data_IF_410308393463
#
_entry.id   IF_410308393463
#
_cell.length_a   1.000
_cell.length_b   1.000
_cell.length_c   1.000
_cell.angle_alpha   90.00
_cell.angle_beta   90.00
_cell.angle_gamma   90.00
#
_symmetry.space_group_name_H-M   'P 1'
#
loop_
_entity.id
_entity.type
_entity.pdbx_description
1 polymer ?
#
# COMPACT_ATOMS: atom_id res chain seq x y z
N UNK A 1 -31.87 -37.76 23.16
CA UNK A 1 -31.34 -36.25 22.65
C UNK A 1 -31.86 -35.67 21.81
N UNK A 2 -32.84 -34.30 22.13
CA UNK A 2 -34.02 -33.49 21.57
C UNK A 2 -32.89 -32.77 20.47
N UNK A 3 -33.50 -33.09 18.83
CA UNK A 3 -32.43 -32.56 17.96
C UNK A 3 -33.04 -31.09 17.78
N UNK A 4 -31.87 -29.99 18.53
CA UNK A 4 -31.68 -28.92 18.58
C UNK A 4 -32.09 -27.78 16.91
N UNK A 5 -32.82 -27.04 16.88
CA UNK A 5 -33.53 -26.45 15.63
C UNK A 5 -32.08 -25.83 15.62
N UNK A 6 -31.76 -26.09 14.15
CA UNK A 6 -30.47 -25.10 13.51
C UNK A 6 -30.45 -23.79 12.60
N UNK A 7 -31.71 -23.84 12.45
CA UNK A 7 -32.26 -22.64 11.56
C UNK A 7 -33.74 -22.47 11.08
N UNK A 8 -34.00 -21.42 11.43
CA UNK A 8 -35.66 -20.94 11.23
C UNK A 8 -35.46 -20.20 10.02
N UNK A 9 -36.73 -20.75 8.82
CA UNK A 9 -36.57 -20.62 7.49
C UNK A 9 -37.57 -19.26 7.66
N UNK A 10 -36.66 -18.36 6.98
CA UNK A 10 -37.37 -16.89 6.38
C UNK A 10 -38.53 -17.12 5.36
N UNK A 11 -37.72 -17.04 3.80
CA UNK A 11 -38.50 -17.28 2.96
C UNK A 11 -37.44 -17.67 1.96
N UNK A 12 -37.82 -17.88 0.39
CA UNK A 12 -37.16 -18.42 -0.48
C UNK A 12 -37.28 -16.99 -1.68
N UNK A 13 -36.36 -16.62 -2.14
CA UNK A 13 -36.79 -15.58 -3.27
C UNK A 13 -35.89 -15.56 -4.44
N UNK A 14 -36.38 -16.22 -5.53
CA UNK A 14 -35.54 -16.24 -6.53
C UNK A 14 -34.11 -17.32 -7.12
N UNK A 15 -34.43 -18.38 -6.06
CA UNK A 15 -33.72 -19.28 -5.56
C UNK A 15 -32.40 -19.14 -4.61
N UNK A 16 -32.60 -18.00 -4.08
CA UNK A 16 -31.89 -17.80 -2.50
C UNK A 16 -33.28 -18.18 -1.93
N UNK A 17 -32.21 -19.12 -0.68
CA UNK A 17 -33.18 -19.51 0.82
C UNK A 17 -32.77 -18.26 1.98
N UNK A 18 -33.41 -17.66 2.87
CA UNK A 18 -32.97 -16.98 3.63
C UNK A 18 -33.43 -17.56 5.07
N UNK A 19 -32.73 -17.73 6.12
CA UNK A 19 -33.05 -18.12 7.01
C UNK A 19 -32.47 -17.83 8.14
N UNK A 20 -32.54 -17.67 9.41
CA UNK A 20 -32.22 -17.14 10.87
C UNK A 20 -31.68 -18.24 11.16
N UNK A 21 -30.08 -18.51 11.79
CA UNK A 21 -29.35 -18.86 12.19
C UNK A 21 -28.60 -18.22 13.26
N UNK A 22 -27.76 -19.35 14.27
CA UNK A 22 -26.87 -18.83 15.14
C UNK A 22 -25.44 -18.91 14.15
N UNK A 23 -24.93 -18.27 14.11
CA UNK A 23 -22.88 -18.23 13.33
C UNK A 23 -22.42 -18.80 14.40
N UNK A 24 -22.21 -19.77 14.50
CA UNK A 24 -21.19 -20.87 15.20
C UNK A 24 -19.46 -20.69 14.99
N UNK A 25 -19.48 -20.14 13.76
CA UNK A 25 -18.19 -20.43 12.95
C UNK A 25 -17.22 -18.88 14.05
N UNK A 26 -17.79 -17.92 14.55
CA UNK A 26 -17.23 -16.80 15.30
C UNK A 26 -17.06 -17.03 16.33
N UNK A 27 -16.95 -18.27 16.86
CA UNK A 27 -17.18 -18.89 18.41
C UNK A 27 -15.65 -19.59 18.36
N UNK A 28 -14.28 -18.45 18.49
CA UNK A 28 -13.25 -18.66 19.30
C UNK A 28 -13.14 -18.72 20.76
N UNK A 29 -14.27 -18.20 21.32
CA UNK A 29 -13.56 -18.32 22.79
C UNK A 29 -15.08 -19.08 23.29
N UNK A 30 -14.84 -19.90 24.46
CA UNK A 30 -15.56 -20.80 25.32
C UNK A 30 -17.19 -20.13 25.93
N UNK A 31 -17.72 -19.11 24.47
CA UNK A 31 -18.87 -18.78 24.92
C UNK A 31 -19.65 -20.01 24.64
N UNK A 32 -20.86 -20.02 25.76
CA UNK A 32 -22.07 -20.89 25.15
C UNK A 32 -23.16 -20.45 24.29
N UNK A 33 -22.88 -18.96 24.02
CA UNK A 33 -23.84 -18.11 22.88
C UNK A 33 -23.11 -17.75 21.72
N UNK A 34 -24.38 -17.66 21.02
CA UNK A 34 -23.49 -17.69 19.64
C UNK A 34 -24.37 -16.21 18.68
N UNK A 35 -24.02 -15.10 18.10
CA UNK A 35 -24.71 -14.08 17.09
C UNK A 35 -26.04 -14.46 16.35
N UNK A 36 -26.48 -14.11 16.35
CA UNK A 36 -28.06 -14.28 15.70
C UNK A 36 -27.62 -13.84 14.18
N UNK A 37 -27.60 -14.67 13.54
CA UNK A 37 -27.52 -14.00 12.08
C UNK A 37 -28.71 -14.74 10.86
N UNK A 38 -28.71 -13.65 10.01
CA UNK A 38 -29.34 -14.17 8.09
C UNK A 38 -28.11 -14.63 7.89
N UNK A 39 -28.90 -16.21 7.49
CA UNK A 39 -28.02 -17.07 6.64
C UNK A 39 -29.14 -16.77 5.15
N UNK A 40 -28.05 -16.27 4.38
CA UNK A 40 -28.41 -16.20 2.93
C UNK A 40 -27.64 -17.83 2.17
N UNK A 41 -28.64 -19.02 1.31
CA UNK A 41 -27.95 -19.72 0.68
C UNK A 41 -28.47 -19.51 -0.68
N UNK A 42 -27.43 -19.57 -1.45
CA UNK A 42 -27.57 -19.77 -2.94
C UNK A 42 -26.84 -20.58 -3.31
N UNK A 43 -26.89 -21.27 -4.39
CA UNK A 43 -25.74 -21.70 -5.48
C UNK A 43 -25.06 -23.27 -4.53
N UNK A 44 -25.49 -23.66 -3.96
CA UNK A 44 -24.76 -24.72 -2.22
C UNK A 44 -24.25 -23.86 -1.84
N UNK A 45 -23.73 -22.29 -2.11
CA UNK A 45 -23.06 -21.39 -1.25
C UNK A 45 -23.75 -21.10 -0.03
N UNK A 46 -23.38 -20.62 1.01
CA UNK A 46 -24.15 -19.53 2.29
C UNK A 46 -22.97 -18.45 2.99
N UNK A 47 -23.59 -17.47 3.06
CA UNK A 47 -22.77 -16.71 4.06
C UNK A 47 -24.23 -16.21 5.37
N UNK A 48 -23.25 -15.58 6.01
CA UNK A 48 -23.54 -15.03 7.73
C UNK A 48 -23.99 -13.65 7.51
N UNK A 49 -24.88 -13.06 7.91
CA UNK A 49 -25.11 -11.63 8.19
C UNK A 49 -25.72 -11.47 9.55
N UNK A 50 -24.90 -10.80 10.72
CA UNK A 50 -25.46 -10.94 11.86
C UNK A 50 -26.14 -9.63 11.76
N UNK A 51 -27.28 -9.58 12.85
CA UNK A 51 -28.95 -8.78 13.08
C UNK A 51 -28.75 -8.56 14.79
N UNK A 52 -28.05 -8.50 15.14
CA UNK A 52 -27.90 -8.49 16.86
C UNK A 52 -28.23 -9.51 17.28
N UNK A 53 -27.83 -9.57 18.87
CA UNK A 53 -28.49 -10.81 19.81
C UNK A 53 -27.36 -11.70 20.02
N UNK A 54 -27.33 -12.11 20.93
CA UNK A 54 -26.47 -13.43 20.82
C UNK A 54 -27.62 -14.80 21.87
N UNK A 55 -27.76 -16.08 21.35
CA UNK A 55 -28.31 -16.88 22.03
C UNK A 55 -27.48 -18.04 21.99
N UNK A 56 -27.62 -19.17 22.99
CA UNK A 56 -27.42 -20.27 23.40
C UNK A 56 -28.14 -21.24 22.36
N UNK A 57 -27.61 -22.24 21.96
CA UNK A 57 -28.30 -23.10 20.89
C UNK A 57 -29.54 -23.38 21.37
N UNK A 58 -29.84 -23.80 23.00
CA UNK A 58 -31.16 -24.44 23.50
C UNK A 58 -32.17 -23.22 23.19
N UNK A 59 -31.97 -22.20 23.73
CA UNK A 59 -32.82 -20.65 23.34
C UNK A 59 -33.34 -20.45 22.10
N UNK A 60 -32.44 -20.61 21.01
CA UNK A 60 -32.74 -20.39 20.24
C UNK A 60 -33.80 -21.71 19.64
N UNK A 61 -33.51 -22.80 19.84
CA UNK A 61 -34.08 -24.21 18.94
C UNK A 61 -35.55 -23.80 20.18
N UNK A 62 -35.56 -23.59 21.39
CA UNK A 62 -36.89 -23.15 21.88
C UNK A 62 -37.73 -21.90 21.61
N UNK A 63 -37.14 -20.65 20.65
CA UNK A 63 -37.98 -19.88 19.87
C UNK A 63 -37.71 -20.16 18.74
N UNK A 64 -37.51 -21.43 17.57
CA UNK A 64 -37.60 -21.28 16.63
C UNK A 64 -39.36 -22.39 16.70
N UNK A 65 -38.98 -23.32 17.63
CA UNK A 65 -40.32 -24.08 17.84
C UNK A 65 -41.54 -24.00 18.16
N UNK A 66 -41.15 -22.64 19.03
CA UNK A 66 -42.98 -22.46 20.01
C UNK A 66 -43.99 -22.06 18.89
N UNK A 67 -44.92 -22.73 19.75
CA UNK A 67 -46.07 -23.36 18.76
C UNK A 67 -47.13 -21.80 19.10
N UNK A 68 -47.21 -21.63 20.72
CA UNK A 68 -48.27 -21.28 21.42
C UNK A 68 -48.27 -19.48 21.29
N UNK A 69 -49.17 -19.05 20.98
CA UNK A 69 -49.24 -17.67 20.58
C UNK A 69 -49.11 -16.50 21.61
N UNK A 70 -49.28 -17.07 22.87
CA UNK A 70 -48.82 -15.82 24.48
C UNK A 70 -47.75 -16.11 24.75
N UNK A 71 -47.02 -17.15 24.37
CA UNK A 71 -45.38 -17.13 24.94
C UNK A 71 -44.74 -16.18 24.03
N UNK A 72 -43.79 -15.96 24.99
CA UNK A 72 -42.44 -14.93 24.92
C UNK A 72 -41.84 -15.20 23.99
N UNK A 73 -41.31 -16.63 23.56
CA UNK A 73 -40.82 -16.75 22.12
C UNK A 73 -41.88 -16.99 21.11
N UNK A 74 -42.67 -17.34 20.99
CA UNK A 74 -43.92 -16.80 19.89
C UNK A 74 -43.23 -15.97 18.73
N UNK A 75 -43.65 -14.66 20.69
CA UNK A 75 -44.05 -13.01 19.95
C UNK A 75 -42.50 -12.54 19.39
N UNK A 76 -41.46 -13.56 20.03
CA UNK A 76 -40.02 -12.88 19.38
C UNK A 76 -39.74 -13.61 18.20
N UNK A 77 -40.22 -14.78 18.15
CA UNK A 77 -39.87 -15.31 16.14
C UNK A 77 -41.28 -14.81 15.51
N UNK A 78 -42.47 -14.34 16.02
CA UNK A 78 -43.13 -13.58 15.03
C UNK A 78 -42.51 -12.20 14.90
N UNK A 79 -42.37 -11.90 15.66
CA UNK A 79 -41.25 -10.04 15.62
C UNK A 79 -40.24 -10.18 14.69
N UNK A 80 -38.84 -11.42 14.24
CA UNK A 80 -38.24 -11.96 13.86
C UNK A 80 -38.74 -11.86 12.37
N UNK A 81 -39.59 -12.79 12.24
CA UNK A 81 -40.36 -12.67 11.07
C UNK A 81 -40.83 -11.39 10.44
N UNK A 82 -41.53 -10.75 11.10
CA UNK A 82 -42.14 -9.48 10.89
C UNK A 82 -41.31 -7.89 10.61
N UNK A 83 -39.95 -8.26 10.88
CA UNK A 83 -39.06 -7.36 10.59
C UNK A 83 -38.11 -7.80 9.22
N UNK A 84 -37.70 -9.20 9.05
CA UNK A 84 -36.46 -9.63 8.29
C UNK A 84 -37.15 -10.50 7.37
N UNK A 85 -38.77 -10.67 6.98
CA UNK A 85 -38.75 -10.83 6.23
C UNK A 85 -39.61 -10.02 4.78
N UNK A 86 -39.90 -8.75 5.46
CA UNK A 86 -40.25 -7.57 4.80
C UNK A 86 -38.64 -7.40 3.81
N UNK A 87 -37.94 -6.62 4.66
CA UNK A 87 -36.85 -5.90 4.34
C UNK A 87 -35.84 -6.78 3.89
N UNK A 88 -35.44 -7.93 3.66
CA UNK A 88 -34.76 -8.67 3.13
C UNK A 88 -35.11 -9.49 1.76
N UNK A 89 -36.60 -9.76 1.59
CA UNK A 89 -37.34 -9.98 0.59
C UNK A 89 -37.07 -8.43 -0.68
N UNK A 90 -37.89 -7.49 -0.02
CA UNK A 90 -38.14 -5.98 -1.11
C UNK A 90 -36.52 -5.96 -1.52
N UNK A 91 -35.15 -6.31 -0.55
CA UNK A 91 -33.86 -6.68 -1.67
C UNK A 91 -33.53 -7.39 -2.09
N UNK A 92 -34.27 -8.70 -1.97
CA UNK A 92 -33.85 -9.91 -3.42
C UNK A 92 -34.80 -9.73 -4.45
N UNK A 93 -36.12 -9.31 -4.45
CA UNK A 93 -36.70 -8.37 -5.31
C UNK A 93 -36.21 -7.41 -5.97
N UNK A 94 -35.60 -6.17 -6.02
CA UNK A 94 -34.67 -5.46 -6.57
C UNK A 94 -33.82 -5.65 -7.06
N UNK A 95 -32.78 -6.30 -6.36
CA UNK A 95 -31.65 -6.58 -7.06
C UNK A 95 -31.29 -7.38 -7.99
N UNK A 96 -30.99 -6.69 -9.16
CA UNK A 96 -30.92 -7.14 -10.38
C UNK A 96 -32.45 -7.98 -11.35
N UNK A 97 -33.18 -6.73 -11.46
CA UNK A 97 -34.90 -6.89 -11.86
C UNK A 97 -34.50 -7.28 -12.85
N UNK A 98 -35.22 -8.79 -13.27
CA UNK A 98 -35.37 -9.56 -13.85
C UNK A 98 -34.21 -10.29 -15.05
N UNK A 99 -32.73 -10.33 -14.46
CA UNK A 99 -32.09 -11.49 -14.39
C UNK A 99 -32.03 -12.35 -13.50
N UNK A 100 -30.72 -13.39 -13.46
CA UNK A 100 -30.33 -14.41 -11.94
C UNK A 100 -29.48 -13.82 -11.13
N UNK A 101 -30.48 -14.37 -9.97
CA UNK A 101 -28.95 -13.46 -8.89
C UNK A 101 -27.83 -14.78 -8.81
N UNK A 102 -27.09 -14.41 -8.55
CA UNK A 102 -25.78 -14.55 -7.91
C UNK A 102 -25.32 -15.10 -6.85
N UNK A 103 -24.52 -15.76 -6.06
CA UNK A 103 -24.17 -15.85 -4.45
C UNK A 103 -23.51 -14.24 -4.24
N UNK A 104 -22.82 -14.21 -5.18
CA UNK A 104 -21.60 -12.82 -4.96
C UNK A 104 -22.13 -11.71 -5.18
N UNK A 105 -23.23 -11.44 -5.80
CA UNK A 105 -24.17 -10.70 -6.24
C UNK A 105 -25.38 -10.07 -4.71
N UNK A 106 -25.78 -11.27 -4.25
CA UNK A 106 -26.35 -11.17 -3.10
C UNK A 106 -25.49 -11.11 -1.92
N UNK A 107 -24.61 -11.94 -1.74
CA UNK A 107 -23.36 -11.34 -0.41
C UNK A 107 -22.85 -10.06 -0.56
N UNK A 108 -22.65 -9.36 -1.30
CA UNK A 108 -22.09 -8.14 -1.92
C UNK A 108 -23.21 -6.90 -1.11
N UNK A 109 -24.61 -7.22 -1.61
CA UNK A 109 -26.02 -6.62 -1.68
C UNK A 109 -26.17 -6.45 -0.25
N UNK A 110 -26.03 -7.58 0.50
CA UNK A 110 -26.10 -7.51 1.78
C UNK A 110 -25.20 -7.01 2.74
N UNK A 111 -23.76 -7.12 2.43
CA UNK A 111 -22.46 -7.12 3.11
C UNK A 111 -22.10 -5.61 3.04
N UNK A 112 -23.44 -4.73 1.88
CA UNK A 112 -23.07 -3.60 2.14
C UNK A 112 -21.52 -3.60 1.28
N UNK A 113 -21.39 -4.25 0.28
CA UNK A 113 -20.01 -4.26 -0.88
C UNK A 113 -20.87 -3.72 -2.28
N UNK A 114 -21.41 -2.84 -2.16
CA UNK A 114 -22.34 -2.08 -3.45
C UNK A 114 -23.02 -3.35 -4.61
N UNK A 115 -24.16 -2.45 -4.91
CA UNK A 115 -24.82 -2.89 -5.94
C UNK A 115 -23.99 -3.63 -6.90
N UNK A 116 -23.65 -4.83 -7.72
CA UNK A 116 -23.20 -5.27 -8.96
C UNK A 116 -24.05 -4.05 -9.84
N UNK A 117 -23.77 -3.49 -10.99
CA UNK A 117 -24.12 -2.53 -12.29
C UNK A 117 -24.80 -3.80 -13.30
N UNK A 118 -25.73 -3.86 -13.65
CA UNK A 118 -25.87 -4.70 -15.31
C UNK A 118 -24.89 -4.53 -16.04
N UNK A 119 -24.41 -5.65 -16.79
CA UNK A 119 -23.20 -5.65 -17.71
C UNK A 119 -22.78 -4.25 -18.47
N UNK A 120 -23.60 -3.30 -18.82
CA UNK A 120 -24.34 -2.15 -19.42
C UNK A 120 -23.63 -0.98 -18.82
N UNK A 121 -23.64 -0.84 -17.54
CA UNK A 121 -23.53 0.07 -16.75
C UNK A 121 -21.39 -0.14 -15.81
N UNK A 122 -20.65 -0.30 -16.96
CA UNK A 122 -18.87 -0.31 -16.41
C UNK A 122 -18.62 0.94 -15.60
N UNK A 123 -18.91 1.49 -15.86
CA UNK A 123 -18.43 3.13 -15.17
C UNK A 123 -19.74 3.95 -13.99
N UNK A 124 -18.88 3.88 -13.56
CA UNK A 124 -19.30 5.07 -11.97
C UNK A 124 -19.14 4.48 -10.87
N UNK A 125 -18.29 4.34 -9.50
CA UNK A 125 -18.19 4.39 -8.57
C UNK A 125 -19.27 4.96 -7.62
N UNK A 126 -20.33 4.81 -7.38
CA UNK A 126 -21.21 5.90 -6.54
C UNK A 126 -20.85 6.54 -5.03
N UNK A 127 -19.94 6.59 -4.94
CA UNK A 127 -19.16 7.28 -3.46
C UNK A 127 -18.04 7.70 -3.85
N UNK A 128 -17.48 8.30 -3.14
CA UNK A 128 -15.91 9.26 -3.29
C UNK A 128 -15.16 8.19 -2.79
N UNK A 129 -15.02 7.08 -1.72
CA UNK A 129 -14.72 6.00 -1.35
C UNK A 129 -14.31 5.24 -2.60
N UNK A 130 -15.20 4.69 -3.41
CA UNK A 130 -15.03 4.11 -4.27
C UNK A 130 -14.49 4.51 -6.08
N UNK A 131 -14.81 6.15 -5.78
CA UNK A 131 -13.59 6.51 -6.87
C UNK A 131 -12.10 6.63 -6.52
N UNK A 132 -11.78 6.59 -4.86
CA UNK A 132 -10.70 6.39 -4.42
C UNK A 132 -10.21 4.96 -4.90
N UNK A 133 -11.21 3.78 -4.46
CA UNK A 133 -10.35 2.66 -5.09
C UNK A 133 -10.07 2.17 -6.17
N UNK A 134 -11.04 3.23 -7.04
CA UNK A 134 -11.20 2.78 -8.59
C UNK A 134 -9.87 3.88 -9.39
N UNK A 135 -9.47 4.75 -8.70
CA UNK A 135 -7.76 5.31 -8.99
C UNK A 135 -6.89 4.36 -8.42
N UNK A 136 -7.27 3.47 -7.40
CA UNK A 136 -6.42 2.79 -7.00
C UNK A 136 -5.73 1.53 -7.91
N UNK A 137 -7.15 1.05 -8.42
CA UNK A 137 -7.52 -0.12 -9.30
C UNK A 137 -6.51 -0.09 -10.58
N UNK A 138 -6.39 1.50 -11.73
CA UNK A 138 -6.09 1.93 -12.68
C UNK A 138 -5.00 2.41 -12.34
N UNK A 139 -4.48 2.52 -11.45
CA UNK A 139 -2.54 3.02 -10.98
C UNK A 139 -1.69 1.54 -10.72
N UNK A 140 -2.35 0.43 -10.54
CA UNK A 140 -2.28 -0.88 -10.30
C UNK A 140 -2.17 -1.63 -11.76
N UNK A 141 -3.27 -1.13 -12.85
CA UNK A 141 -3.40 -2.23 -14.04
C UNK A 141 -2.65 -0.74 -15.14
N UNK A 142 -2.75 -0.23 -15.19
CA UNK A 142 -1.87 0.77 -16.26
C UNK A 142 -0.47 0.62 -16.42
N UNK A 143 -0.46 0.76 -17.82
CA UNK A 143 0.46 0.16 -18.17
C UNK A 143 1.94 -0.62 -17.68
N UNK A 144 1.26 -1.96 -17.63
CA UNK A 144 2.20 -3.09 -16.81
C UNK A 144 2.89 -2.68 -15.71
N UNK A 145 1.68 -1.97 -14.71
CA UNK A 145 1.81 -1.82 -12.87
C UNK A 145 3.00 -0.46 -12.86
N UNK A 146 3.14 -0.10 -14.03
CA UNK A 146 4.70 0.92 -13.30
C UNK A 146 4.39 2.22 -12.42
N UNK A 147 3.25 2.05 -11.86
CA UNK A 147 2.50 3.34 -10.84
C UNK A 147 2.54 2.83 -9.36
N UNK A 148 2.46 1.22 -8.97
CA UNK A 148 2.48 0.74 -7.81
C UNK A 148 2.67 1.69 -6.67
N UNK A 149 4.19 2.53 -6.73
CA UNK A 149 3.89 3.19 -6.09
C UNK A 149 3.34 4.36 -5.15
N UNK A 150 2.51 4.76 -6.39
CA UNK A 150 1.97 5.71 -6.04
C UNK A 150 0.05 5.02 -5.53
N UNK A 151 0.21 4.04 -6.34
CA UNK A 151 -1.51 3.05 -5.98
C UNK A 151 -1.28 2.95 -4.32
N UNK A 152 -0.06 2.27 -3.74
CA UNK A 152 0.31 2.10 -2.62
C UNK A 152 -0.02 3.44 -1.65
N UNK A 153 0.39 4.68 -1.93
CA UNK A 153 0.45 5.78 -1.24
C UNK A 153 -0.94 6.44 -1.26
N UNK A 154 -1.88 5.68 -1.93
CA UNK A 154 -3.64 6.30 -1.82
C UNK A 154 -4.28 4.83 -1.32
N UNK A 155 -3.42 3.68 -1.31
CA UNK A 155 -3.90 2.88 -0.39
C UNK A 155 -3.72 2.92 0.83
N UNK A 156 -2.71 3.44 1.32
CA UNK A 156 -2.14 3.86 3.06
C UNK A 156 -3.46 5.15 3.51
N UNK A 157 -3.53 6.22 2.27
CA UNK A 157 -4.20 7.25 2.74
C UNK A 157 -5.80 6.68 2.68
N UNK A 158 -6.40 5.99 2.10
CA UNK A 158 -7.52 5.02 2.21
C UNK A 158 -7.90 4.29 3.34
N UNK A 159 -6.63 3.55 3.88
CA UNK A 159 -6.62 2.73 5.01
C UNK A 159 -6.89 3.87 6.34
N UNK A 160 -5.84 4.49 6.15
CA UNK A 160 -6.11 6.01 7.51
C UNK A 160 -7.31 6.73 7.50
N UNK A 161 -7.68 7.23 6.44
CA UNK A 161 -8.98 7.96 6.00
C UNK A 161 -10.18 7.29 7.11
N UNK A 162 -10.46 5.38 7.00
CA UNK A 162 -11.49 5.05 6.97
C UNK A 162 -11.06 4.55 8.33
N UNK A 163 -10.12 4.42 9.31
CA UNK A 163 -9.55 4.30 10.34
C UNK A 163 -10.05 5.25 11.17
N UNK A 164 -9.91 6.43 10.31
CA UNK A 164 -9.95 7.65 11.53
C UNK A 164 -11.57 7.91 11.44
N UNK A 165 -12.09 8.02 10.10
CA UNK A 165 -13.18 8.60 10.07
C UNK A 165 -14.70 7.20 10.55
N UNK A 166 -14.00 6.45 10.19
CA UNK A 166 -15.13 4.96 10.38
C UNK A 166 -15.33 4.88 8.95
N UNK A 167 -15.91 3.37 8.83
CA UNK A 167 -16.15 2.90 7.23
C UNK A 167 -17.81 3.50 7.57
N UNK A 168 -18.59 3.35 7.87
CA UNK A 168 -20.08 4.37 8.25
C UNK A 168 -20.40 5.52 7.66
N UNK A 169 -19.23 6.08 7.77
CA UNK A 169 -19.58 7.78 8.14
C UNK A 169 -19.74 8.69 6.72
N UNK A 170 -18.85 7.85 5.41
CA UNK A 170 -18.82 8.51 4.23
C UNK A 170 -19.77 7.07 3.06
N UNK A 171 -20.95 7.99 2.82
CA UNK A 171 -22.36 7.51 2.38
C UNK A 171 -22.19 8.27 0.85
N UNK A 172 -22.31 7.49 -0.09
CA UNK A 172 -22.14 8.21 -1.05
C UNK A 172 -20.84 9.42 -1.78
N UNK A 173 -21.41 10.86 -1.91
CA UNK A 173 -20.59 11.80 -2.21
C UNK A 173 -20.45 13.04 -0.71
N UNK A 174 -21.18 12.71 0.49
CA UNK A 174 -21.70 13.22 1.57
C UNK A 174 -20.06 13.32 2.06
N UNK A 175 -19.35 14.38 1.72
CA UNK A 175 -17.78 14.68 2.37
C UNK A 175 -17.52 16.14 2.38
N UNK A 176 -17.10 16.35 3.61
CA UNK A 176 -17.04 18.32 3.30
C UNK A 176 -16.02 18.31 3.84
N UNK A 177 -15.02 19.82 3.65
CA UNK A 177 -14.00 20.17 4.58
C UNK A 177 -13.79 20.02 6.18
N UNK A 178 -15.10 19.76 6.87
CA UNK A 178 -15.10 19.38 8.03
C UNK A 178 -14.29 18.00 7.97
N UNK A 179 -15.24 16.78 7.42
CA UNK A 179 -14.63 15.63 7.89
C UNK A 179 -12.97 15.17 7.50
N UNK A 180 -12.81 16.09 6.19
CA UNK A 180 -11.05 15.96 5.87
C UNK A 180 -10.29 16.70 7.37
N UNK A 181 -10.51 17.95 7.55
CA UNK A 181 -10.35 18.08 9.14
C UNK A 181 -10.25 17.51 9.77
N UNK A 182 -10.99 16.67 10.40
CA UNK A 182 -11.01 15.96 11.09
C UNK A 182 -10.32 14.61 10.98
N UNK A 183 -10.26 14.33 9.22
CA UNK A 183 -8.88 13.56 9.49
C UNK A 183 -7.75 13.61 9.61
N UNK A 184 -7.22 15.41 9.19
CA UNK A 184 -6.07 15.72 9.70
C UNK A 184 -5.88 15.72 10.83
N UNK A 185 -6.81 15.77 11.48
CA UNK A 185 -6.57 16.18 13.33
C UNK A 185 -6.46 14.77 13.81
N UNK A 186 -7.26 13.73 13.28
CA UNK A 186 -6.98 12.83 13.59
C UNK A 186 -5.23 11.68 13.47
N UNK A 187 -4.89 12.15 12.29
CA UNK A 187 -3.65 11.96 11.55
C UNK A 187 -2.69 12.61 12.91
N UNK A 188 -3.15 13.47 13.01
CA UNK A 188 -1.79 14.46 13.81
C UNK A 188 -1.87 14.07 14.78
N UNK A 189 -2.92 13.52 15.54
CA UNK A 189 -3.52 13.70 17.54
C UNK A 189 -3.07 12.18 17.83
N UNK A 190 -3.62 11.57 16.80
CA UNK A 190 -4.34 10.15 17.07
C UNK A 190 -5.50 9.83 17.01
N UNK A 191 -6.40 8.90 17.20
CA UNK A 191 -7.37 8.39 17.37
C UNK A 191 -7.89 7.33 18.38
N UNK A 192 -7.97 7.18 19.91
CA UNK A 192 -8.57 6.13 20.74
C UNK A 192 -9.24 5.05 19.51
N UNK A 193 -8.53 3.91 19.93
CA UNK A 193 -9.50 2.85 19.37
C UNK A 193 -10.26 1.83 20.14
N UNK A 194 -11.20 1.09 20.04
CA UNK A 194 -11.98 0.03 21.07
C UNK A 194 -11.29 -0.05 22.39
N UNK A 195 -10.15 -0.54 22.28
CA UNK A 195 -9.23 -0.91 23.43
C UNK A 195 -8.47 0.44 24.37
N UNK A 196 -9.00 1.34 24.13
CA UNK A 196 -8.31 3.02 24.24
C UNK A 196 -7.16 3.46 23.69
N UNK A 197 -6.10 2.52 23.27
CA UNK A 197 -4.96 2.67 22.48
C UNK A 197 -5.36 3.56 21.85
N UNK A 198 -3.95 4.86 21.37
CA UNK A 198 -4.09 5.92 20.09
C UNK A 198 -3.59 5.13 19.43
N UNK A 199 -4.14 5.40 17.85
CA UNK A 199 -3.92 4.60 16.76
C UNK A 199 -4.03 6.00 15.87
N UNK A 200 -3.06 5.60 14.94
CA UNK A 200 -3.25 6.52 13.56
C UNK A 200 -2.48 7.71 13.72
N UNK A 201 -1.45 7.78 14.64
CA UNK A 201 -0.95 9.44 14.41
C UNK A 201 0.60 8.66 13.69
N UNK A 202 0.84 10.41 12.67
CA UNK A 202 1.61 10.11 11.83
C UNK A 202 2.31 11.08 11.55
N UNK A 203 3.39 11.36 10.92
CA UNK A 203 3.95 12.43 10.55
C UNK A 203 3.58 13.43 10.02
N UNK A 204 3.82 14.52 10.04
CA UNK A 204 3.33 15.95 9.02
C UNK A 204 3.47 15.71 7.50
N UNK A 205 4.68 14.73 7.29
CA UNK A 205 5.20 14.46 5.85
C UNK A 205 4.05 13.56 5.60
N UNK A 206 3.80 12.45 5.94
CA UNK A 206 3.35 12.03 5.76
C UNK A 206 1.61 11.81 5.61
N UNK A 207 1.32 12.67 6.51
CA UNK A 207 -0.19 13.38 6.62
C UNK A 207 -0.42 14.54 5.15
N UNK A 208 0.75 15.19 4.75
CA UNK A 208 0.22 15.51 3.57
C UNK A 208 1.04 14.91 2.42
N UNK A 209 0.86 13.72 1.99
CA UNK A 209 1.15 12.92 1.22
C UNK A 209 -0.47 12.56 0.81
N UNK A 210 -0.32 11.84 2.00
CA UNK A 210 -2.32 11.16 2.47
C UNK A 210 -3.60 12.45 2.18
N UNK A 211 -3.78 13.73 2.51
CA UNK A 211 -4.29 14.64 1.71
C UNK A 211 -3.80 15.44 0.63
N UNK A 212 -2.77 15.20 -0.44
CA UNK A 212 -2.50 14.89 -1.48
C UNK A 212 -3.37 14.14 -2.60
N UNK A 213 -2.95 12.63 -1.91
CA UNK A 213 -3.76 11.78 -2.57
C UNK A 213 -5.57 12.27 -2.45
N UNK A 214 -6.04 12.58 -1.41
CA UNK A 214 -7.39 12.65 -1.01
C UNK A 214 -8.09 14.11 -2.28
N UNK A 215 -7.07 14.72 -2.34
CA UNK A 215 -6.93 16.30 -3.02
C UNK A 215 -7.33 15.72 -4.29
N UNK A 216 -6.42 14.79 -4.76
CA UNK A 216 -6.76 13.99 -6.18
C UNK A 216 -8.15 13.58 -6.52
N UNK A 217 -8.38 12.80 -5.27
CA UNK A 217 -9.79 12.00 -5.65
C UNK A 217 -11.54 13.19 -6.33
N UNK A 218 -10.89 13.68 -4.86
CA UNK A 218 -11.60 15.34 -4.82
C UNK A 218 -11.39 16.00 -6.36
N UNK A 219 -10.66 15.97 -6.61
CA UNK A 219 -10.23 16.58 -7.98
C UNK A 219 -11.52 15.38 -9.20
N UNK A 220 -11.11 14.82 -9.25
CA UNK A 220 -11.67 13.67 -10.32
C UNK A 220 -12.87 13.65 -9.94
N UNK A 221 -14.06 13.61 -8.86
CA UNK A 221 -15.01 13.84 -8.12
C UNK A 221 -15.66 15.00 -8.79
N UNK A 222 -14.82 16.25 -8.69
CA UNK A 222 -15.32 17.65 -9.35
C UNK A 222 -15.62 16.95 -11.08
N UNK A 223 -13.92 16.52 -11.54
CA UNK A 223 -14.32 16.65 -13.13
C UNK A 223 -15.93 15.44 -13.52
N UNK A 224 -16.10 14.40 -12.84
CA UNK A 224 -16.59 13.33 -13.72
C UNK A 224 -18.18 13.68 -12.62
N UNK A 225 -18.24 15.26 -12.17
CA UNK A 225 -19.79 15.58 -12.09
C UNK A 225 -19.88 15.35 -10.84
N UNK A 226 -19.38 14.81 -9.63
CA UNK A 226 -20.54 14.21 -8.76
C UNK A 226 -20.52 15.37 -7.31
N UNK A 227 -19.36 16.30 -7.44
CA UNK A 227 -19.18 17.64 -6.95
C UNK A 227 -19.16 18.37 -6.96
N UNK A 228 -20.07 18.86 -8.18
CA UNK A 228 -20.23 20.38 -8.88
C UNK A 228 -20.48 20.97 -8.09
N UNK A 229 -21.56 20.88 -6.73
CA UNK A 229 -22.15 22.19 -5.86
C UNK A 229 -21.38 22.36 -4.87
N UNK A 230 -20.21 21.42 -4.63
CA UNK A 230 -20.06 21.44 -3.09
C UNK A 230 -18.49 21.87 -3.33
N UNK A 231 -19.04 22.76 -1.97
CA UNK A 231 -17.51 23.78 -1.68
C UNK A 231 -15.87 22.98 -1.96
N UNK A 232 -14.91 23.71 -2.97
CA UNK A 232 -13.75 23.27 -2.33
C UNK A 232 -12.97 23.27 -1.05
N UNK A 233 -12.66 22.27 -0.52
CA UNK A 233 -12.48 21.78 0.66
C UNK A 233 -10.71 22.32 1.05
N UNK A 234 -9.75 22.38 -0.04
CA UNK A 234 -8.46 22.05 0.35
C UNK A 234 -8.07 24.25 0.00
N UNK A 235 -7.25 24.36 1.10
CA UNK A 235 -6.45 26.00 0.32
C UNK A 235 -4.89 25.90 0.76
N UNK A 236 -4.23 26.43 0.14
CA UNK A 236 -2.64 26.47 0.11
C UNK A 236 -2.67 27.81 1.26
N UNK A 237 -3.30 28.77 1.81
CA UNK A 237 -3.02 29.17 3.05
C UNK A 237 -4.11 28.74 3.63
N UNK A 238 -3.88 29.24 5.29
CA UNK A 238 -4.68 28.82 6.33
C UNK A 238 -5.92 29.56 6.37
N UNK A 239 -6.90 29.36 5.86
CA UNK A 239 -8.26 30.18 5.89
C UNK A 239 -9.29 29.20 7.07
N UNK A 240 -10.62 30.07 7.41
CA UNK A 240 -11.10 29.83 8.45
C UNK A 240 -11.77 28.44 7.67
N UNK A 241 -12.48 27.73 7.87
CA UNK A 241 -13.34 26.70 7.19
C UNK A 241 -12.80 25.40 6.04
N UNK A 242 -11.65 25.91 5.81
CA UNK A 242 -10.62 24.72 4.71
C UNK A 242 -9.30 23.93 5.24
N UNK A 243 -9.01 23.26 4.54
CA UNK A 243 -7.89 22.35 4.64
C UNK A 243 -6.62 22.46 4.49
N UNK A 244 -5.78 23.13 4.80
CA UNK A 244 -4.36 23.34 4.69
C UNK A 244 -3.46 22.04 4.85
N UNK A 245 -2.70 21.59 3.32
CA UNK A 245 -2.35 20.26 3.11
C UNK A 245 -0.48 20.98 3.67
N UNK A 246 -0.24 20.06 5.08
CA UNK A 246 1.16 20.10 5.53
C UNK A 246 2.39 19.89 4.28
N UNK A 247 2.95 20.91 4.74
CA UNK A 247 4.32 20.91 3.72
C UNK A 247 5.03 20.18 4.45
N UNK A 248 5.82 19.01 3.55
CA UNK A 248 7.16 18.51 3.80
C UNK A 248 8.01 19.17 5.27
N UNK A 249 8.18 18.71 6.33
CA UNK A 249 9.74 19.67 6.51
C UNK A 249 10.43 19.38 6.25
N UNK A 250 11.21 20.58 5.60
CA UNK A 250 13.09 20.68 5.33
C UNK A 250 13.43 19.55 5.96
N UNK A 251 14.02 18.38 5.95
CA UNK A 251 14.80 18.03 6.25
C UNK A 251 16.27 17.92 5.74
N UNK A 252 17.36 18.76 6.85
CA UNK A 252 18.89 18.51 6.71
C UNK A 252 18.97 17.27 6.01
N UNK A 253 19.45 17.22 4.92
CA UNK A 253 20.19 16.38 4.29
C UNK A 253 21.36 15.76 4.51
N UNK A 254 21.13 14.27 4.85
CA UNK A 254 22.12 13.30 5.60
C UNK A 254 23.21 12.81 3.94
N UNK A 255 24.34 13.10 4.31
CA UNK A 255 25.20 12.31 3.16
C UNK A 255 26.78 11.90 3.82
N UNK A 256 27.42 11.03 3.31
CA UNK A 256 28.81 10.94 3.52
C UNK A 256 29.65 12.21 2.56
N UNK A 257 30.84 12.33 3.49
CA UNK A 257 31.71 13.24 2.77
C UNK A 257 32.83 12.44 2.20
N UNK A 258 33.50 12.55 1.77
CA UNK A 258 34.43 12.21 0.63
C UNK A 258 35.54 11.44 1.34
N UNK A 259 36.19 11.75 2.78
CA UNK A 259 37.12 10.75 3.76
C UNK A 259 35.92 9.85 4.42
N UNK A 260 34.86 9.76 4.80
CA UNK A 260 33.90 9.02 4.95
C UNK A 260 33.59 7.32 3.89
N UNK A 261 33.40 8.01 2.68
CA UNK A 261 33.23 7.56 1.32
C UNK A 261 34.66 6.69 1.10
N UNK A 262 35.73 7.06 1.31
CA UNK A 262 36.88 6.72 1.03
C UNK A 262 37.34 5.68 2.06
N UNK A 263 36.93 6.06 3.43
CA UNK A 263 37.08 4.96 4.68
C UNK A 263 36.38 3.36 4.03
N UNK A 264 35.04 3.92 3.47
CA UNK A 264 34.07 2.16 3.24
C UNK A 264 34.67 1.41 1.79
N UNK A 265 35.57 3.04 1.22
CA UNK A 265 36.39 1.72 -0.26
C UNK A 265 37.31 1.27 0.28
N UNK A 266 38.11 1.71 1.41
CA UNK A 266 39.10 1.27 1.79
C UNK A 266 38.94 0.04 3.00
N UNK A 267 37.68 -0.34 3.18
CA UNK A 267 37.18 -1.17 4.42
C UNK A 267 36.65 -2.34 2.84
N UNK A 268 35.94 -1.83 1.66
CA UNK A 268 35.68 -2.67 0.98
C UNK A 268 37.02 -3.67 0.00
N UNK A 269 37.65 -2.93 0.09
CA UNK A 269 39.36 -3.50 -0.44
C UNK A 269 40.09 -4.48 0.72
N UNK A 270 40.03 -3.54 1.45
CA UNK A 270 41.20 -4.76 2.52
C UNK A 270 40.08 -6.05 2.91
N UNK A 271 38.89 -5.31 3.04
CA UNK A 271 38.15 -6.64 3.63
C UNK A 271 37.99 -6.98 5.15
N UNK A 272 38.47 -6.39 5.96
CA UNK A 272 39.04 -5.95 7.56
C UNK A 272 37.93 -5.72 8.21
N UNK A 273 37.13 -6.65 7.47
CA UNK A 273 35.79 -7.50 8.70
C UNK A 273 35.60 -7.55 10.17
N UNK A 274 34.67 -7.01 11.29
CA UNK A 274 34.64 -7.90 12.41
C UNK A 274 34.77 -9.57 12.51
N UNK A 275 36.27 -9.87 13.27
CA UNK A 275 36.36 -11.35 13.45
C UNK A 275 35.26 -11.93 14.08
N UNK A 276 34.24 -11.25 15.12
CA UNK A 276 33.06 -11.75 15.84
C UNK A 276 31.68 -11.96 14.52
N UNK A 277 31.75 -11.59 13.24
CA UNK A 277 30.85 -11.73 12.40
C UNK A 277 30.89 -13.23 11.64
N UNK A 278 29.90 -14.28 11.43
CA UNK A 278 30.16 -15.24 10.44
C UNK A 278 30.69 -14.94 8.91
N UNK A 279 31.23 -15.86 8.87
CA UNK A 279 31.67 -15.59 7.63
C UNK A 279 30.37 -16.09 6.30
N UNK A 280 29.35 -16.02 6.57
CA UNK A 280 28.21 -15.80 5.61
C UNK A 280 27.69 -14.76 6.25
N UNK A 281 27.83 -14.20 7.09
CA UNK A 281 27.28 -12.61 7.34
C UNK A 281 28.57 -11.86 6.40
N UNK A 282 29.69 -11.85 7.41
CA UNK A 282 30.44 -10.93 5.92
C UNK A 282 30.65 -11.07 4.74
N UNK A 283 30.27 -12.28 3.54
CA UNK A 283 30.04 -12.24 2.78
C UNK A 283 28.60 -11.30 1.90
N UNK A 284 27.50 -11.49 2.89
CA UNK A 284 26.43 -10.57 2.61
C UNK A 284 26.78 -9.27 2.81
N UNK A 285 27.66 -8.72 4.39
CA UNK A 285 27.72 -7.37 4.44
C UNK A 285 28.72 -6.84 3.36
N UNK A 286 30.06 -7.47 3.03
CA UNK A 286 30.62 -7.40 1.79
C UNK A 286 29.62 -6.80 0.56
N UNK A 287 29.31 -7.85 -0.03
CA UNK A 287 28.26 -7.51 -1.11
C UNK A 287 27.37 -5.98 -1.21
N UNK A 288 27.02 -5.75 0.08
CA UNK A 288 26.07 -5.14 0.27
C UNK A 288 26.95 -3.50 0.65
N UNK A 289 27.95 -3.47 0.79
CA UNK A 289 29.09 -2.31 0.83
C UNK A 289 29.71 -2.20 -0.65
N UNK A 290 29.61 -3.59 -1.86
CA UNK A 290 29.64 -2.80 -2.89
C UNK A 290 28.53 -2.26 -4.16
N UNK A 291 27.40 -3.11 -3.37
CA UNK A 291 26.18 -2.40 -3.83
C UNK A 291 25.95 -0.76 -3.29
N UNK A 292 26.08 -0.85 -2.12
CA UNK A 292 26.38 0.85 -1.67
C UNK A 292 27.48 1.39 -2.33
N UNK A 293 28.74 1.26 -2.55
CA UNK A 293 29.82 1.97 -3.58
C UNK A 293 29.05 2.14 -4.92
N UNK A 294 28.46 1.18 -5.36
CA UNK A 294 28.35 1.36 -6.83
C UNK A 294 27.15 2.42 -6.76
N UNK A 295 26.51 2.40 -5.80
CA UNK A 295 25.65 3.16 -6.14
C UNK A 295 25.95 4.96 -6.06
N UNK A 296 26.89 5.04 -5.13
CA UNK A 296 27.62 6.14 -5.00
C UNK A 296 28.30 6.67 -6.74
N UNK A 297 29.47 5.47 -6.94
CA UNK A 297 30.26 5.50 -8.16
C UNK A 297 29.19 5.76 -9.65
N UNK A 298 27.97 5.34 -9.33
CA UNK A 298 27.24 5.19 -10.75
C UNK A 298 26.46 6.31 -10.38
N UNK A 299 26.71 8.15 -10.50
CA UNK A 299 26.12 9.19 -10.62
C UNK A 299 25.03 9.21 -9.03
N UNK A 300 25.34 8.13 -8.10
CA UNK A 300 24.19 8.43 -7.38
C UNK A 300 22.38 7.46 -7.42
N UNK A 301 22.86 6.14 -8.52
CA UNK A 301 21.66 6.39 -8.79
C UNK A 301 20.97 5.31 -8.07
N UNK A 302 19.85 5.08 -7.61
CA UNK A 302 18.95 4.27 -6.53
C UNK A 302 18.82 2.82 -7.06
N UNK A 303 18.72 1.84 -5.99
CA UNK A 303 18.73 0.47 -5.81
C UNK A 303 17.61 -0.22 -7.29
N UNK A 304 16.78 0.71 -7.60
CA UNK A 304 15.55 0.42 -8.53
C UNK A 304 16.10 0.28 -9.64
N UNK A 305 17.60 1.43 -10.46
CA UNK A 305 17.95 1.61 -11.82
C UNK A 305 19.30 0.49 -11.63
N UNK A 306 19.87 0.47 -10.08
CA UNK A 306 20.81 -0.69 -10.08
C UNK A 306 20.41 -2.10 -10.73
N UNK A 307 19.18 -2.49 -10.28
CA UNK A 307 18.43 -3.39 -10.45
C UNK A 307 18.20 -4.05 -11.66
N UNK A 308 17.59 -2.83 -12.45
CA UNK A 308 17.64 -2.59 -13.87
C UNK A 308 18.92 -2.60 -14.98
N UNK A 309 20.03 -2.52 -14.17
CA UNK A 309 21.16 -1.85 -15.12
C UNK A 309 21.49 -3.20 -15.87
N UNK A 310 21.97 -3.06 -16.92
CA UNK A 310 22.07 -4.16 -18.02
C UNK A 310 23.66 -4.22 -18.68
N UNK A 311 24.47 -5.39 -19.28
CA UNK A 311 25.44 -4.77 -20.58
C UNK A 311 24.44 -4.65 -21.64
N UNK A 312 24.72 -3.41 -21.74
CA UNK A 312 23.75 -3.54 -22.84
C UNK A 312 24.76 -2.93 -24.21
N UNK A 313 23.97 -2.97 -25.33
CA UNK A 313 24.96 -2.41 -26.59
C UNK A 313 26.24 -1.42 -26.27
N UNK A 314 25.69 -0.45 -25.90
CA UNK A 314 26.62 1.08 -25.11
C UNK A 314 27.64 0.80 -24.55
N UNK A 315 27.36 -0.51 -23.68
CA UNK A 315 28.80 -0.78 -22.78
C UNK A 315 29.45 -1.44 -23.46
N UNK A 316 29.65 -2.17 -24.66
CA UNK A 316 30.54 -3.30 -25.64
C UNK A 316 30.68 -1.99 -26.15
N UNK A 317 29.89 -1.23 -27.00
CA UNK A 317 30.49 0.02 -27.74
C UNK A 317 31.83 0.95 -27.49
N UNK A 318 31.52 0.88 -25.86
CA UNK A 318 32.47 1.77 -25.10
C UNK A 318 33.34 0.77 -24.79
N UNK A 319 34.07 -0.04 -25.28
CA UNK A 319 34.91 -1.23 -24.88
C UNK A 319 34.76 -1.65 -22.99
N UNK A 320 33.58 -1.54 -22.55
CA UNK A 320 33.33 -1.64 -21.23
C UNK A 320 33.53 -0.37 -20.14
N UNK A 321 33.74 0.60 -21.11
CA UNK A 321 34.28 2.45 -20.47
C UNK A 321 33.02 2.78 -19.72
N UNK A 322 32.03 2.60 -19.88
CA UNK A 322 30.99 2.81 -19.50
C UNK A 322 29.40 2.57 -19.84
N UNK A 323 28.86 2.71 -18.49
CA UNK A 323 27.02 2.25 -18.39
C UNK A 323 26.43 3.39 -19.12
N UNK A 324 25.22 3.13 -19.84
CA UNK A 324 24.24 3.95 -19.83
C UNK A 324 22.80 3.20 -19.82
N UNK A 325 21.82 4.19 -18.71
CA UNK A 325 20.76 4.10 -18.40
C UNK A 325 19.75 4.92 -18.81
N UNK A 326 18.34 4.72 -18.59
CA UNK A 326 17.04 5.94 -18.41
C UNK A 326 16.56 5.66 -17.12
N UNK A 327 16.46 6.37 -16.02
CA UNK A 327 16.17 6.63 -14.77
C UNK A 327 14.45 6.28 -14.71
N UNK A 328 14.13 4.91 -13.76
CA UNK A 328 12.94 4.44 -13.42
C UNK A 328 11.78 5.46 -13.62
N UNK A 329 12.21 6.28 -12.17
CA UNK A 329 11.55 7.13 -11.71
C UNK A 329 11.13 7.99 -12.62
N UNK A 330 11.87 8.83 -13.33
CA UNK A 330 11.47 9.86 -14.03
C UNK A 330 11.30 10.10 -15.56
N UNK A 331 11.39 8.45 -16.43
CA UNK A 331 11.46 8.48 -17.61
C UNK A 331 10.00 8.81 -18.42
N UNK A 332 9.02 8.82 -17.47
CA UNK A 332 7.69 9.52 -17.88
C UNK A 332 7.34 10.28 -18.04
N UNK A 333 8.11 11.46 -17.78
CA UNK A 333 8.02 13.33 -17.69
C UNK A 333 9.05 13.78 -18.57
N UNK A 334 9.96 13.04 -19.60
CA UNK A 334 10.23 13.81 -20.70
C UNK A 334 10.58 12.77 -21.76
N UNK A 335 9.97 13.43 -22.89
CA UNK A 335 9.98 12.96 -24.30
C UNK A 335 10.93 12.43 -24.48
N UNK A 336 12.32 12.63 -24.33
CA UNK A 336 13.40 11.88 -24.39
C UNK A 336 14.42 11.26 -23.45
N UNK A 337 13.47 10.83 -22.24
CA UNK A 337 14.36 10.15 -21.40
C UNK A 337 14.79 10.81 -20.55
N UNK A 338 15.54 10.95 -19.20
CA UNK A 338 16.95 11.17 -18.54
C UNK A 338 17.63 10.37 -18.65
N UNK A 339 18.37 10.31 -19.92
CA UNK A 339 20.13 8.86 -20.08
C UNK A 339 20.37 9.25 -19.29
N UNK A 340 21.14 8.27 -18.28
CA UNK A 340 22.32 8.84 -17.91
C UNK A 340 23.36 7.54 -18.16
N UNK A 341 24.58 8.71 -18.41
CA UNK A 341 26.00 8.04 -18.91
C UNK A 341 27.00 8.01 -17.47
N UNK A 342 27.02 6.72 -17.51
CA UNK A 342 28.10 6.46 -15.83
C UNK A 342 29.51 6.34 -16.68
N UNK A 343 30.61 6.46 -16.13
CA UNK A 343 32.13 6.73 -16.69
C UNK A 343 32.32 5.47 -15.44
N UNK A 344 32.89 4.27 -16.63
CA UNK A 344 33.88 3.38 -15.16
C UNK A 344 35.02 3.62 -15.07
N UNK A 345 35.38 4.01 -13.52
CA UNK A 345 36.47 4.63 -13.39
C UNK A 345 36.73 3.60 -12.54
N UNK A 346 38.46 3.86 -12.11
CA UNK A 346 39.32 2.85 -11.76
C UNK A 346 38.32 1.98 -10.36
N UNK A 347 38.11 3.19 -9.22
CA UNK A 347 36.94 2.40 -8.29
C UNK A 347 35.89 1.50 -8.67
N UNK A 348 35.01 1.79 -9.38
CA UNK A 348 33.87 1.16 -10.10
C UNK A 348 33.66 -0.03 -10.83
N UNK A 349 35.25 0.18 -11.24
CA UNK A 349 35.85 -1.79 -12.12
C UNK A 349 35.75 -2.37 -10.56
N UNK A 350 36.61 -1.89 -10.17
CA UNK A 350 37.24 -3.07 -9.00
C UNK A 350 36.02 -3.05 -7.72
N UNK A 351 35.11 -2.17 -8.26
CA UNK A 351 33.79 -2.97 -6.85
C UNK A 351 32.66 -3.72 -7.94
N UNK A 352 33.00 -3.80 -9.23
CA UNK A 352 32.11 -4.15 -10.35
C UNK A 352 32.63 -5.54 -10.61
N UNK A 353 33.90 -5.50 -10.20
CA UNK A 353 34.84 -7.09 -10.49
C UNK A 353 34.42 -7.84 -9.28
N UNK A 354 34.10 -7.25 -8.10
CA UNK A 354 34.33 -7.94 -6.98
C UNK A 354 32.53 -8.68 -6.87
N UNK A 355 31.74 -7.65 -7.32
CA UNK A 355 29.74 -7.57 -6.82
C UNK A 355 29.20 -8.12 -8.10
N UNK A 356 29.17 -7.50 -9.36
CA UNK A 356 28.49 -7.66 -10.59
C UNK A 356 28.99 -9.19 -11.15
N UNK A 357 27.64 -9.11 -11.91
CA UNK A 357 27.73 -10.50 -12.61
C UNK A 357 28.93 -10.32 -13.97
N UNK A 358 29.68 -11.69 -14.42
CA UNK A 358 30.12 -11.67 -15.76
C UNK A 358 29.54 -10.37 -16.80
N UNK A 359 29.95 -10.00 -17.52
CA UNK A 359 29.46 -8.65 -18.58
C UNK A 359 28.68 -10.41 -19.36
N UNK A 360 27.28 -9.95 -19.60
CA UNK A 360 26.98 -10.75 -20.99
C UNK A 360 26.11 -10.10 -21.18
N UNK A 361 25.80 -10.24 -22.77
CA UNK A 361 25.21 -9.12 -23.94
C UNK A 361 24.40 -9.13 -23.68
N UNK A 362 22.86 -8.35 -22.77
CA UNK A 362 21.47 -7.76 -22.50
C UNK A 362 21.36 -8.39 -20.89
N UNK A 363 22.43 -9.07 -20.10
CA UNK A 363 22.01 -9.60 -18.78
C UNK A 363 22.05 -8.55 -17.58
N UNK A 364 21.80 -8.62 -16.72
CA UNK A 364 21.78 -7.63 -15.62
C UNK A 364 23.42 -7.42 -15.18
N UNK A 365 23.82 -5.95 -14.69
CA UNK A 365 25.38 -5.98 -13.43
C UNK A 365 24.71 -6.86 -12.54
N UNK A 366 23.70 -6.48 -11.92
CA UNK A 366 23.35 -6.85 -10.39
C UNK A 366 22.02 -8.02 -10.37
N UNK A 367 22.16 -8.98 -10.87
CA UNK A 367 21.11 -10.05 -11.53
C UNK A 367 20.19 -10.85 -9.49
N UNK A 368 20.95 -10.47 -8.42
CA UNK A 368 20.45 -10.41 -7.17
C UNK A 368 19.62 -9.93 -6.31
N UNK A 369 19.54 -8.47 -7.54
CA UNK A 369 18.40 -7.43 -6.62
C UNK A 369 16.98 -7.88 -7.31
N UNK A 370 17.37 -8.39 -8.45
CA UNK A 370 15.67 -8.33 -9.03
C UNK A 370 14.88 -10.29 -8.66
N UNK A 371 16.62 -11.26 -8.55
CA UNK A 371 16.25 -12.58 -8.48
C UNK A 371 15.45 -13.17 -9.71
N UNK A 372 15.35 -12.55 -10.63
CA UNK A 372 14.97 -13.19 -12.01
C UNK A 372 13.20 -12.83 -11.89
N UNK A 373 13.03 -12.07 -11.39
CA UNK A 373 11.40 -11.28 -11.40
C UNK A 373 10.96 -11.05 -12.59
N UNK A 374 9.67 -11.54 -12.77
CA UNK A 374 9.12 -11.49 -14.57
C UNK A 374 8.32 -10.13 -14.29
N UNK A 375 7.49 -9.89 -12.62
CA UNK A 375 6.74 -8.87 -12.90
C UNK A 375 7.04 -7.28 -12.32
N UNK A 376 6.91 -6.69 -12.67
CA UNK A 376 7.20 -5.34 -12.09
C UNK A 376 6.97 -5.45 -10.47
N UNK A 377 5.66 -5.41 -10.38
CA UNK A 377 5.24 -5.69 -8.59
C UNK A 377 6.74 -6.77 -7.76
N UNK A 378 6.67 -7.75 -8.23
CA UNK A 378 7.99 -8.61 -7.69
C UNK A 378 9.20 -7.84 -8.01
N UNK A 379 9.49 -7.40 -9.07
CA UNK A 379 10.69 -6.50 -9.22
C UNK A 379 10.68 -5.38 -8.13
N UNK A 380 9.63 -4.61 -7.68
CA UNK A 380 9.52 -3.75 -7.15
C UNK A 380 9.52 -4.20 -5.04
N UNK A 381 8.97 -5.28 -5.23
CA UNK A 381 9.31 -6.16 -3.88
C UNK A 381 10.93 -6.46 -3.17
N UNK A 382 11.33 -7.28 -4.07
CA UNK A 382 12.37 -7.24 -4.23
C UNK A 382 13.72 -6.51 -4.05
N UNK A 383 13.45 -5.17 -5.27
CA UNK A 383 14.26 -4.36 -4.83
C UNK A 383 14.14 -3.63 -3.64
N UNK A 384 12.69 -3.25 -2.96
CA UNK A 384 12.58 -2.78 -1.43
C UNK A 384 13.10 -3.54 -0.68
N UNK A 385 12.95 -4.75 -0.59
CA UNK A 385 13.75 -5.94 0.40
C UNK A 385 15.03 -5.34 0.42
N UNK A 386 15.64 -5.72 -0.91
CA UNK A 386 17.22 -5.81 -0.92
C UNK A 386 18.13 -4.00 -1.01
N UNK A 387 17.34 -2.86 -0.93
CA UNK A 387 17.51 -1.49 -0.35
C UNK A 387 17.35 -1.64 1.16
N UNK A 388 16.56 -2.51 2.09
CA UNK A 388 16.24 -2.46 3.05
C UNK A 388 17.46 -3.65 3.73
N UNK A 389 17.85 -4.17 2.80
CA UNK A 389 19.16 -5.32 3.79
C UNK A 389 20.45 -4.80 3.67
N UNK A 390 20.40 -4.08 2.39
CA UNK A 390 21.56 -3.03 2.21
C UNK A 390 22.23 -2.02 3.39
N UNK A 391 20.73 -1.50 4.10
CA UNK A 391 20.86 -0.12 4.67
C UNK A 391 21.14 -0.32 5.54
N UNK A 392 20.73 -2.19 6.16
CA UNK A 392 20.64 -2.57 7.49
C UNK A 392 22.48 -2.89 7.61
N UNK A 393 22.69 -3.75 6.92
CA UNK A 393 24.35 -3.83 6.44
C UNK A 393 25.31 -2.86 6.98
N UNK A 394 24.94 -1.61 5.99
CA UNK A 394 25.79 -0.83 5.94
C UNK A 394 25.84 -0.19 7.65
N UNK A 395 24.47 0.26 8.26
CA UNK A 395 24.96 0.93 9.27
C UNK A 395 25.39 0.17 10.67
N UNK A 396 25.31 -1.71 10.31
CA UNK A 396 26.15 -1.85 11.14
C UNK A 396 27.92 -2.08 11.03
N UNK A 397 27.88 -2.18 9.27
CA UNK A 397 29.18 -1.73 8.81
C UNK A 397 30.06 -0.57 9.68
N UNK A 398 29.51 0.73 9.45
CA UNK A 398 29.71 1.93 10.00
C UNK A 398 30.10 2.09 11.45
N UNK A 399 28.73 0.85 12.17
CA UNK A 399 29.15 1.10 13.80
C UNK A 399 30.47 0.19 14.24
N UNK A 400 30.22 -1.20 13.80
CA UNK A 400 30.96 -2.13 14.06
C UNK A 400 32.29 -2.47 13.38
N UNK A 401 32.54 -2.05 12.22
CA UNK A 401 33.70 -2.11 11.41
C UNK A 401 34.49 -0.71 11.66
N UNK A 402 33.88 0.25 11.05
CA UNK A 402 34.76 1.72 11.21
C UNK A 402 34.31 2.27 12.64
N UNK A 403 33.60 1.79 13.51
CA UNK A 403 33.77 2.41 14.98
C UNK A 403 33.30 4.04 15.16
N UNK A 404 32.48 4.00 13.41
CA UNK A 404 31.71 5.35 13.74
C UNK A 404 30.54 6.22 14.95
N UNK A 405 30.05 6.75 14.86
CA UNK A 405 28.98 7.07 16.39
C UNK A 405 27.72 6.89 15.02
N UNK A 406 26.49 6.08 16.48
CA UNK A 406 25.88 5.30 16.05
C UNK A 406 24.85 6.42 15.46
N UNK A 407 24.40 8.00 15.26
CA UNK A 407 23.73 8.44 14.34
C UNK A 407 23.71 8.86 12.87
N UNK A 408 25.05 7.98 12.59
CA UNK A 408 25.40 7.52 11.35
C UNK A 408 24.67 6.99 11.03
N UNK A 409 23.53 6.94 10.22
CA UNK A 409 22.59 5.64 9.69
C UNK A 409 22.43 5.67 8.17
N UNK A 410 23.65 5.24 7.05
CA UNK A 410 23.42 5.96 5.64
C UNK A 410 22.23 4.91 5.22
N UNK A 411 22.10 5.11 4.28
CA UNK A 411 20.64 4.43 3.48
C UNK A 411 21.20 4.80 1.73
N UNK A 412 20.60 4.08 0.66
CA UNK A 412 20.72 4.14 -0.34
C UNK A 412 20.46 5.90 -0.60
N UNK A 413 19.43 6.59 -0.20
CA UNK A 413 19.40 7.88 -0.45
C UNK A 413 20.72 9.00 -0.02
N UNK A 414 21.13 8.13 1.30
CA UNK A 414 22.02 8.92 1.41
C UNK A 414 23.84 8.89 0.22
N UNK A 415 23.69 7.67 -0.19
CA UNK A 415 24.82 7.64 -1.93
C UNK A 415 24.48 8.55 -2.90
N UNK A 416 23.00 8.98 -2.95
CA UNK A 416 22.62 9.98 -4.22
C UNK A 416 23.01 11.67 -3.60
N UNK A 417 22.57 11.39 -2.30
CA UNK A 417 22.91 13.02 -1.63
C UNK A 417 24.33 12.85 -1.65
N UNK A 418 25.11 12.36 -1.37
CA UNK A 418 26.34 12.21 -0.88
C UNK A 418 27.17 12.03 -2.58
N UNK A 419 27.19 11.96 -3.27
CA UNK A 419 27.10 12.09 -4.54
C UNK A 419 27.33 13.74 -5.02
N UNK A 420 26.02 14.00 -5.26
CA UNK A 420 25.39 15.53 -5.31
C UNK A 420 26.55 16.53 -4.52
N UNK A 421 26.49 16.28 -3.17
CA UNK A 421 27.17 17.39 -2.42
C UNK A 421 28.88 17.35 -2.41
N UNK A 422 28.91 16.33 -2.14
CA UNK A 422 30.54 15.62 -2.20
C UNK A 422 31.21 16.70 -3.86
N UNK A 423 30.69 16.42 -5.18
CA UNK A 423 30.81 16.91 -6.58
C UNK A 423 30.51 18.33 -6.28
N UNK A 424 29.20 18.95 -5.95
CA UNK A 424 29.08 20.52 -5.52
C UNK A 424 30.44 20.87 -4.65
N UNK A 425 30.73 20.36 -3.40
CA UNK A 425 32.15 20.78 -2.37
C UNK A 425 33.62 20.89 -3.24
N UNK A 426 33.14 20.72 -4.43
CA UNK A 426 34.64 20.07 -5.36
C UNK A 426 34.60 21.33 -6.28
N UNK A 427 33.41 22.29 -6.33
CA UNK A 427 33.40 23.01 -7.44
C UNK A 427 32.68 22.47 -8.72
N UNK A 428 32.28 21.26 -8.95
CA UNK A 428 31.47 20.86 -9.77
C UNK A 428 29.81 21.68 -9.87
N UNK A 429 29.86 22.04 -11.11
CA UNK A 429 28.48 22.63 -11.31
C UNK A 429 27.43 21.79 -10.80
N UNK A 430 26.10 23.33 -10.71
CA UNK A 430 25.07 22.38 -10.26
C UNK A 430 24.02 21.88 -11.31
N UNK A 431 24.12 21.94 -12.52
CA UNK A 431 23.55 21.72 -13.86
C UNK A 431 24.03 20.34 -14.46
N UNK A 432 25.32 20.78 -14.25
CA UNK A 432 26.11 19.31 -14.72
C UNK A 432 25.44 18.24 -13.26
N UNK A 433 26.11 18.35 -12.20
CA UNK A 433 25.58 17.57 -11.50
C UNK A 433 24.02 17.01 -11.59
N UNK A 434 23.11 18.12 -11.65
CA UNK A 434 21.57 17.68 -12.15
C UNK A 434 21.29 16.87 -13.21
N UNK A 435 22.69 16.98 -14.37
CA UNK A 435 22.64 16.10 -15.75
C UNK A 435 23.10 14.75 -15.15
N UNK A 436 23.71 14.90 -14.99
CA UNK A 436 24.65 13.32 -14.34
C UNK A 436 23.97 12.72 -13.46
N UNK A 437 22.98 13.06 -12.60
CA UNK A 437 22.18 12.33 -11.91
C UNK A 437 20.56 12.04 -12.91
N UNK A 438 20.48 12.97 -13.78
CA UNK A 438 19.81 12.44 -14.68
C UNK A 438 18.36 13.14 -14.14
N UNK A 439 18.21 14.53 -13.86
CA UNK A 439 17.07 15.30 -12.72
C UNK A 439 16.55 15.94 -14.66
N UNK A 440 15.41 16.20 -14.76
CA UNK A 440 14.67 16.79 -15.66
C UNK A 440 14.71 18.33 -15.22
N UNK A 441 15.48 19.02 -16.18
CA UNK A 441 16.12 20.47 -16.26
C UNK A 441 14.54 21.33 -15.99
#
# INVERSE_FOLDING_TARGET
>A
MEKLTKSLPLFKERGCTVSLALDIRTNRRKSSEYPLSIRFTLERKAFYYPVGGSYTAKEFSDICNAVKSRSDNYKLQKEWKDTFIPKYKEILMNLNKGGILTFEMVRQCIMGEGVMPSKEDTTKSQSFVGVWEQIIHELRTDDGGARFTTAESYECALKSFRKILGTNMIRGFCISAAEIQKWKDGMHNGVKDENGAMVGKISDTTAGIYLRCCRAVWNRCIHEGYLKDVPYPFSNKKEKGLVSIPKSAKRKQSFLNVCQMTELYNLFVSKKYPEHWSEEYTKRAHYSLGLFLAQYLCNGFNMADAGRLTYDSYYYQTDGKAFRFNRKKTSRRSADGSEVIVPIIPPLQYVLDEVAAPPTRGGFVFPHILKGAETEELRRKYTMQENSNVKDRIIRICHEALNWDKSICPSGTWCRHSFATNLHNAGVDMDYISESMGHAS
#
